data_IF_307672723582
#
_entry.id   IF_307672723582
#
_cell.length_a   1.000
_cell.length_b   1.000
_cell.length_c   1.000
_cell.angle_alpha   90.00
_cell.angle_beta   90.00
_cell.angle_gamma   90.00
#
_symmetry.space_group_name_H-M   'P 1'
#
loop_
_entity.id
_entity.type
_entity.pdbx_description
1 polymer ?
#
# COMPACT_ATOMS: atom_id res chain seq x y z
N UNK A 1 -3.06 20.67 -15.58
CA UNK A 1 -2.01 19.84 -16.27
C UNK A 1 -2.70 18.73 -16.32
N UNK A 2 -2.63 18.01 -17.70
CA UNK A 2 -3.77 16.77 -18.16
C UNK A 2 -3.25 15.77 -17.34
N UNK A 3 -3.87 15.53 -16.46
CA UNK A 3 -3.37 13.52 -15.91
C UNK A 3 -3.51 12.64 -16.71
N UNK A 4 -2.23 12.53 -17.62
CA UNK A 4 -2.32 10.87 -18.02
C UNK A 4 -2.49 10.24 -17.52
N UNK A 5 -4.34 9.55 -18.53
CA UNK A 5 -4.82 8.38 -17.49
C UNK A 5 -4.14 7.17 -17.56
N UNK A 6 -3.17 7.00 -17.02
CA UNK A 6 -2.45 5.32 -16.90
C UNK A 6 -3.52 4.85 -16.24
N UNK A 7 -4.04 3.77 -16.93
CA UNK A 7 -4.69 2.77 -16.78
C UNK A 7 -4.10 1.55 -15.84
N UNK A 8 -4.78 1.52 -14.88
CA UNK A 8 -4.15 0.37 -13.98
C UNK A 8 -4.34 -1.03 -14.68
N UNK A 9 -3.43 -2.04 -14.45
CA UNK A 9 -3.74 -3.06 -15.28
C UNK A 9 -4.50 -4.73 -14.57
N UNK A 10 -5.25 -3.97 -13.57
CA UNK A 10 -6.38 -4.62 -13.16
C UNK A 10 -6.67 -4.81 -11.49
N UNK A 11 -5.75 -5.32 -10.86
CA UNK A 11 -5.78 -5.87 -9.61
C UNK A 11 -4.59 -5.49 -8.24
N UNK A 12 -5.05 -5.13 -7.23
CA UNK A 12 -3.83 -5.13 -6.14
C UNK A 12 -3.91 -6.20 -5.23
N UNK A 13 -3.05 -7.02 -5.27
CA UNK A 13 -2.76 -7.75 -4.11
C UNK A 13 -2.04 -7.40 -2.71
N UNK A 14 -2.60 -7.62 -1.74
CA UNK A 14 -2.41 -7.46 -0.54
C UNK A 14 -1.53 -8.57 0.15
N UNK A 15 -0.46 -8.64 0.55
CA UNK A 15 0.47 -10.00 1.23
C UNK A 15 0.63 -9.29 2.97
N UNK A 16 0.43 -10.37 3.47
CA UNK A 16 1.28 -9.73 4.72
C UNK A 16 2.54 -10.29 4.74
N UNK A 17 3.54 -8.91 5.17
CA UNK A 17 4.86 -9.14 5.19
C UNK A 17 5.27 -10.16 6.19
N UNK A 18 4.61 -10.35 6.89
CA UNK A 18 5.32 -11.37 8.39
C UNK A 18 4.91 -13.14 7.76
N UNK A 19 4.41 -13.14 7.02
CA UNK A 19 3.79 -14.68 6.39
C UNK A 19 3.95 -14.70 5.26
N UNK A 20 4.35 -13.95 4.39
CA UNK A 20 4.01 -13.47 2.75
C UNK A 20 2.82 -14.47 2.06
N UNK A 21 1.68 -14.51 2.85
CA UNK A 21 0.62 -15.18 2.81
C UNK A 21 -0.11 -14.08 1.89
N UNK A 22 -0.90 -13.99 1.01
CA UNK A 22 -1.83 -13.33 0.27
C UNK A 22 -3.44 -13.15 1.37
N UNK A 23 -3.25 -11.71 1.43
CA UNK A 23 -4.63 -11.46 2.42
C UNK A 23 -5.72 -11.03 2.00
N UNK A 24 -5.71 -10.36 0.77
CA UNK A 24 -6.69 -9.98 -0.25
C UNK A 24 -6.13 -9.25 -1.42
N UNK A 25 -7.05 -9.37 -2.47
CA UNK A 25 -6.50 -9.19 -3.98
C UNK A 25 -8.27 -8.45 -4.09
N UNK A 26 -8.02 -6.87 -4.32
CA UNK A 26 -8.99 -6.13 -4.96
C UNK A 26 -8.59 -5.48 -6.05
N UNK A 27 -9.90 -4.92 -6.58
CA UNK A 27 -9.71 -4.57 -8.40
C UNK A 27 -9.52 -3.03 -7.92
N UNK A 28 -8.81 -2.41 -8.62
CA UNK A 28 -7.68 -1.28 -8.46
C UNK A 28 -8.95 -0.08 -8.10
N UNK A 29 -9.61 -0.26 -9.53
CA UNK A 29 -11.22 0.56 -9.07
C UNK A 29 -11.48 0.67 -7.83
N UNK A 30 -11.97 -0.35 -7.29
CA UNK A 30 -12.06 -0.23 -5.61
C UNK A 30 -11.07 -0.12 -4.50
N UNK A 31 -10.40 0.36 -5.04
CA UNK A 31 -8.94 0.92 -4.25
C UNK A 31 -8.94 2.65 -4.37
N UNK A 32 -8.54 3.30 -3.56
CA UNK A 32 -8.35 4.94 -3.99
C UNK A 32 -7.19 4.97 -4.74
N UNK A 33 -7.49 6.60 -5.25
CA UNK A 33 -6.30 6.60 -6.21
C UNK A 33 -4.71 6.63 -5.82
N UNK A 34 -4.93 7.05 -4.68
CA UNK A 34 -3.18 7.43 -3.71
C UNK A 34 -3.09 6.08 -3.53
N UNK A 35 -3.59 5.05 -3.85
CA UNK A 35 -3.05 3.76 -3.40
C UNK A 35 -3.23 2.62 -4.68
N UNK A 36 -3.16 3.56 -5.64
CA UNK A 36 -3.33 2.77 -7.11
C UNK A 36 -2.35 2.88 -7.43
N UNK A 37 -1.69 3.93 -7.65
CA UNK A 37 -0.56 4.81 -7.87
C UNK A 37 0.65 5.39 -7.15
N UNK A 38 1.83 5.05 -7.31
CA UNK A 38 2.89 6.12 -6.44
C UNK A 38 3.35 6.80 -7.59
N UNK A 39 3.64 8.44 -6.88
CA UNK A 39 4.21 8.76 -7.80
C UNK A 39 5.98 9.47 -7.69
N UNK A 40 6.52 8.39 -8.41
CA UNK A 40 8.17 7.91 -8.69
C UNK A 40 8.89 9.23 -9.06
N UNK A 41 10.41 9.38 -9.44
CA UNK A 41 10.97 10.04 -10.78
C UNK A 41 10.78 10.03 -11.87
N UNK A 42 10.39 8.47 -12.31
CA UNK A 42 10.42 8.40 -13.28
C UNK A 42 8.52 8.47 -13.68
N UNK A 43 8.02 8.99 -13.37
CA UNK A 43 6.88 9.27 -13.22
C UNK A 43 5.57 8.25 -12.22
N UNK A 44 4.16 8.69 -12.55
CA UNK A 44 2.86 7.92 -12.12
C UNK A 44 3.16 6.44 -12.60
N UNK A 45 3.50 5.13 -11.60
CA UNK A 45 3.51 4.38 -11.71
C UNK A 45 2.62 3.49 -11.00
N UNK A 46 1.42 2.31 -11.82
CA UNK A 46 0.34 1.42 -10.83
C UNK A 46 0.90 0.56 -9.77
N UNK A 47 0.25 0.53 -8.70
CA UNK A 47 0.74 -0.61 -7.55
C UNK A 47 -0.25 -2.17 -7.83
N UNK A 48 0.26 -2.41 -8.33
CA UNK A 48 -0.16 -3.94 -8.41
C UNK A 48 0.12 -4.97 -7.32
N UNK A 49 1.29 -4.61 -6.14
CA UNK A 49 1.37 -5.70 -5.04
C UNK A 49 1.78 -4.74 -3.76
N UNK A 50 1.10 -4.96 -2.78
CA UNK A 50 1.19 -4.28 -1.07
C UNK A 50 1.69 -4.97 -0.55
N UNK A 51 3.15 -4.71 0.08
CA UNK A 51 3.20 -5.89 1.23
C UNK A 51 2.90 -5.29 2.74
N UNK A 52 2.28 -5.37 3.43
CA UNK A 52 2.06 -5.11 4.91
C UNK A 52 2.99 -5.62 6.33
N UNK A 53 3.76 -5.37 6.45
CA UNK A 53 3.90 -5.68 7.44
C UNK A 53 3.96 -5.52 8.82
N UNK A 54 3.37 -6.33 9.74
CA UNK A 54 2.79 -5.52 10.93
C UNK A 54 4.43 -5.74 12.41
N UNK A 55 4.63 -4.78 12.94
CA UNK A 55 5.54 -5.88 13.90
C UNK A 55 5.83 -4.55 15.34
N UNK A 56 4.73 -5.28 16.07
CA UNK A 56 4.49 -4.46 17.63
C UNK A 56 3.61 -3.20 17.40
N UNK A 57 4.13 -2.09 17.50
CA UNK A 57 3.38 -0.72 17.42
C UNK A 57 3.63 -0.09 16.15
N UNK A 58 4.56 -0.60 15.33
CA UNK A 58 4.79 -0.11 13.61
C UNK A 58 4.03 -1.29 13.03
N UNK A 59 3.56 -0.53 11.67
CA UNK A 59 2.92 -0.75 10.42
C UNK A 59 3.53 -0.34 9.47
N UNK A 60 4.35 -1.14 8.65
CA UNK A 60 5.55 -0.76 7.55
C UNK A 60 4.43 -1.51 6.12
N UNK A 61 4.18 -0.46 5.35
CA UNK A 61 3.44 -0.82 4.15
C UNK A 61 4.02 -0.68 2.96
N UNK A 62 4.83 -1.17 2.26
CA UNK A 62 5.62 -1.79 0.96
C UNK A 62 4.56 -1.45 -0.18
N UNK A 63 4.87 -0.67 -1.21
CA UNK A 63 4.28 -0.74 -2.66
C UNK A 63 5.11 -1.12 -3.81
N UNK A 64 5.01 -1.85 -4.34
CA UNK A 64 5.47 -2.61 -5.68
C UNK A 64 4.44 -2.55 -6.89
N UNK A 65 5.10 -2.27 -8.44
CA UNK A 65 5.15 -2.00 -9.42
C UNK A 65 4.93 -3.36 -10.64
N UNK A 66 4.29 -3.05 -11.93
CA UNK A 66 3.90 -4.49 -12.14
C UNK A 66 5.25 -5.47 -12.33
N UNK A 67 6.48 -4.25 -12.69
CA UNK A 67 7.71 -5.73 -12.78
C UNK A 67 8.35 -6.02 -11.44
N UNK A 68 7.44 -5.69 -10.34
CA UNK A 68 8.21 -6.26 -9.04
C UNK A 68 9.05 -4.93 -8.30
N UNK A 69 9.23 -4.16 -8.93
CA UNK A 69 9.94 -2.91 -8.57
C UNK A 69 9.44 -2.08 -7.31
N UNK A 70 10.28 -1.73 -6.44
CA UNK A 70 9.86 -1.25 -4.89
C UNK A 70 9.58 0.28 -5.82
N UNK A 71 8.29 0.43 -5.18
CA UNK A 71 7.78 2.06 -5.31
C UNK A 71 7.59 2.93 -4.51
N UNK A 72 7.70 2.74 -3.34
CA UNK A 72 8.01 3.38 -1.88
C UNK A 72 6.99 2.78 -0.41
N UNK A 73 7.47 3.17 0.71
CA UNK A 73 7.05 2.55 1.60
C UNK A 73 6.44 3.52 2.87
N UNK A 74 5.78 3.23 3.63
CA UNK A 74 4.88 4.19 4.15
C UNK A 74 4.84 3.21 5.46
N UNK A 75 5.39 4.36 6.84
CA UNK A 75 5.73 3.55 7.98
C UNK A 75 4.09 4.39 8.52
N UNK A 76 3.09 3.45 9.20
CA UNK A 76 2.60 3.71 10.15
C UNK A 76 2.91 3.33 11.49
N UNK A 77 2.65 4.61 12.88
CA UNK A 77 2.92 4.15 14.15
C UNK A 77 1.57 3.82 14.24
N UNK A 78 0.88 2.49 15.10
CA UNK A 78 -0.19 2.93 15.73
C UNK A 78 0.30 4.00 17.24
N UNK A 79 -0.56 4.77 17.19
CA UNK A 79 -0.58 5.57 18.46
C UNK A 79 -0.74 4.39 19.88
N UNK A 80 -0.55 4.30 21.10
CA UNK A 80 -0.65 3.79 21.71
C UNK A 80 -2.21 4.03 22.11
N UNK A 81 -3.44 3.52 21.91
CA UNK A 81 -4.43 3.22 22.86
C UNK A 81 -4.00 4.08 23.89
N UNK A 82 -4.00 5.20 24.28
CA UNK A 82 -3.93 5.88 25.98
C UNK A 82 -5.76 5.31 26.37
N UNK A 83 -5.41 4.16 27.01
CA UNK A 83 -6.40 3.88 27.93
C UNK A 83 -6.80 4.30 28.97
N UNK A 84 -7.82 5.67 28.72
CA UNK A 84 -7.70 6.44 29.63
C UNK A 84 -8.90 5.83 30.47
N UNK A 85 -8.09 5.46 31.92
CA UNK A 85 -8.32 5.08 33.24
C UNK A 85 -8.98 6.02 33.56
N UNK A 86 -10.14 6.22 34.19
CA UNK A 86 -10.65 7.95 34.35
C UNK A 86 -12.10 7.97 34.93
N UNK A 87 -12.50 6.82 36.02
CA UNK A 87 -13.25 7.04 36.68
C UNK A 87 -14.74 7.25 36.45
#
# INVERSE_FOLDING_TARGET
>A
MAQKKIKHPGTIVFINGNTHQITHERKASEVPASIRFAETEAGIIPVVKIIATTSGNRREIRQFGPEGQFLGSTLQMKEPDDEQEGK
#
